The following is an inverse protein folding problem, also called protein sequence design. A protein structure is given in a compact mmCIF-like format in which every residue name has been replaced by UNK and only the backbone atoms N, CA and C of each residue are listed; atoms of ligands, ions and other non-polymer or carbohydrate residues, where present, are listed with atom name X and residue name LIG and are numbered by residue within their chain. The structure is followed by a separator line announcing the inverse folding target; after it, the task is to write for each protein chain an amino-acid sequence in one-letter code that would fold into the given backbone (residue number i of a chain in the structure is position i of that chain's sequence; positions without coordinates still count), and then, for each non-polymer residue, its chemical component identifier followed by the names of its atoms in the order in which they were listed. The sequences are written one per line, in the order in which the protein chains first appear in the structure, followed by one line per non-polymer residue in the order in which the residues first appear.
data_IF_656556417869
#
_entry.id   IF_656556417869
#
_cell.length_a   1.000
_cell.length_b   1.000
_cell.length_c   1.000
_cell.angle_alpha   90.00
_cell.angle_beta   90.00
_cell.angle_gamma   90.00
#
_symmetry.space_group_name_H-M   'P 1'
#
loop_
_entity.id
_entity.type
_entity.pdbx_description
1 polymer ?
#
# COMPACT_ATOMS: atom_id res chain seq x y z
N UNK A 1 5.06 -18.03 -18.31
CA UNK A 1 5.77 -17.13 -18.90
C UNK A 1 7.08 -17.54 -20.19
N UNK A 2 7.43 -18.96 -19.56
CA UNK A 2 7.60 -19.67 -20.86
C UNK A 2 7.54 -19.84 -21.81
N UNK A 3 5.85 -20.38 -22.06
CA UNK A 3 5.30 -20.05 -23.29
C UNK A 3 5.52 -18.91 -24.18
N UNK A 4 5.42 -17.59 -23.45
CA UNK A 4 5.37 -16.23 -24.03
C UNK A 4 6.92 -15.95 -24.31
N UNK A 5 8.00 -16.54 -23.51
CA UNK A 5 9.49 -15.97 -23.92
C UNK A 5 10.06 -17.06 -25.04
N UNK A 6 9.22 -18.03 -25.57
CA UNK A 6 9.54 -18.94 -26.42
C UNK A 6 8.61 -18.34 -27.88
N UNK A 7 7.92 -17.68 -27.38
CA UNK A 7 7.13 -17.59 -28.20
C UNK A 7 5.78 -18.52 -29.23
N UNK A 8 5.92 -19.53 -27.99
CA UNK A 8 5.48 -21.19 -28.20
C UNK A 8 3.72 -21.15 -28.46
N UNK A 9 3.36 -20.39 -29.26
CA UNK A 9 1.91 -20.50 -29.20
C UNK A 9 1.13 -20.96 -30.26
N UNK A 10 0.08 -21.98 -29.36
CA UNK A 10 -1.18 -22.79 -30.48
C UNK A 10 -1.89 -21.85 -30.45
N UNK A 11 -2.40 -21.72 -31.78
CA UNK A 11 -3.67 -20.98 -32.17
C UNK A 11 -4.69 -22.32 -32.76
N UNK A 12 -5.47 -21.72 -32.34
CA UNK A 12 -6.94 -22.27 -32.54
C UNK A 12 -7.20 -21.76 -34.55
N UNK A 13 -7.53 -22.52 -34.92
CA UNK A 13 -8.93 -22.69 -36.19
C UNK A 13 -9.74 -21.40 -35.75
N UNK A 14 -10.09 -20.72 -37.26
CA UNK A 14 -11.77 -20.14 -36.43
C UNK A 14 -12.93 -20.81 -36.10
N UNK A 15 -13.05 -22.23 -36.76
CA UNK A 15 -13.94 -22.85 -36.10
C UNK A 15 -13.80 -23.33 -34.70
N UNK A 16 -12.96 -23.29 -34.53
CA UNK A 16 -12.55 -23.39 -32.97
C UNK A 16 -12.11 -22.63 -31.82
N UNK A 17 -12.34 -21.41 -32.38
CA UNK A 17 -12.43 -20.11 -31.33
C UNK A 17 -13.27 -20.43 -30.04
N UNK A 18 -13.35 -19.56 -29.36
CA UNK A 18 -13.37 -20.08 -27.74
C UNK A 18 -15.08 -18.95 -27.99
N UNK A 19 -16.24 -19.28 -27.34
CA UNK A 19 -17.34 -18.40 -26.65
C UNK A 19 -17.05 -17.49 -26.35
N UNK A 20 -17.39 -16.10 -26.38
CA UNK A 20 -18.16 -15.10 -25.27
C UNK A 20 -18.93 -15.42 -23.92
N UNK A 21 -18.82 -15.28 -22.57
CA UNK A 21 -20.15 -15.12 -22.33
C UNK A 21 -19.57 -14.24 -21.14
N UNK A 22 -20.97 -13.43 -20.34
CA UNK A 22 -20.78 -12.41 -19.35
C UNK A 22 -21.36 -13.35 -18.03
N UNK A 23 -20.18 -12.91 -16.93
CA UNK A 23 -20.78 -13.19 -15.80
C UNK A 23 -20.99 -12.43 -14.92
N UNK A 24 -22.18 -11.68 -14.38
CA UNK A 24 -21.66 -10.40 -13.70
C UNK A 24 -21.70 -11.10 -12.31
N UNK A 25 -21.74 -11.99 -11.48
CA UNK A 25 -21.86 -12.55 -9.88
C UNK A 25 -20.29 -12.43 -9.48
N UNK A 26 -19.08 -12.17 -10.04
CA UNK A 26 -17.92 -11.89 -9.10
C UNK A 26 -17.88 -11.05 -8.43
N UNK A 27 -18.74 -9.56 -8.48
CA UNK A 27 -18.40 -8.36 -7.44
C UNK A 27 -19.17 -9.09 -6.09
N UNK A 28 -20.29 -9.14 -6.14
CA UNK A 28 -21.20 -10.80 -5.23
C UNK A 28 -20.46 -11.59 -4.77
N UNK A 29 -19.92 -12.33 -5.34
CA UNK A 29 -19.32 -13.52 -4.98
C UNK A 29 -17.64 -13.26 -3.78
N UNK A 30 -17.37 -11.65 -4.59
CA UNK A 30 -15.63 -11.39 -3.69
C UNK A 30 -16.43 -10.54 -2.91
N UNK A 31 -17.68 -9.73 -2.55
CA UNK A 31 -18.00 -8.99 -1.09
C UNK A 31 -18.23 -10.26 -0.13
N UNK A 32 -18.91 -11.09 -0.70
CA UNK A 32 -19.43 -12.36 0.38
C UNK A 32 -18.47 -13.02 0.90
N UNK A 33 -17.01 -13.37 0.06
CA UNK A 33 -15.68 -13.96 0.52
C UNK A 33 -15.26 -13.31 1.77
N UNK A 34 -15.36 -11.76 1.27
CA UNK A 34 -14.81 -11.09 2.16
C UNK A 34 -15.26 -10.62 3.33
N UNK A 35 -16.65 -10.68 3.86
CA UNK A 35 -17.73 -10.78 4.83
C UNK A 35 -17.55 -11.99 5.79
N UNK A 36 -17.25 -13.31 5.25
CA UNK A 36 -16.84 -14.52 5.56
C UNK A 36 -15.78 -14.50 6.12
N UNK A 37 -14.45 -13.58 6.04
CA UNK A 37 -13.31 -13.63 6.36
C UNK A 37 -14.22 -13.84 8.48
N UNK A 38 -12.73 -14.49 8.94
CA UNK A 38 -13.17 -14.59 10.59
C UNK A 38 -13.06 -13.35 11.21
N UNK A 39 -11.75 -12.10 10.57
CA UNK A 39 -11.61 -11.14 11.25
C UNK A 39 -12.45 -9.86 10.69
N UNK A 40 -13.64 -9.86 10.36
CA UNK A 40 -14.50 -8.69 9.64
C UNK A 40 -15.54 -9.12 10.71
N UNK A 41 -16.03 -8.50 11.36
CA UNK A 41 -16.92 -8.76 12.36
C UNK A 41 -17.89 -7.38 12.08
N UNK A 42 -18.85 -7.45 10.67
CA UNK A 42 -19.95 -6.64 10.29
C UNK A 42 -20.83 -6.63 10.97
N UNK A 43 -20.98 -7.27 12.30
CA UNK A 43 -22.60 -6.72 13.39
C UNK A 43 -21.46 -5.88 14.19
N UNK A 44 -20.17 -5.68 14.53
CA UNK A 44 -19.62 -4.34 15.44
C UNK A 44 -19.79 -3.23 14.56
N UNK A 45 -19.22 -3.58 12.63
CA UNK A 45 -18.93 -2.38 12.49
C UNK A 45 -20.76 -2.03 12.04
N UNK A 46 -21.80 -2.26 12.14
CA UNK A 46 -23.26 -2.10 12.00
C UNK A 46 -23.40 -1.20 12.81
N UNK A 47 -23.37 -1.76 14.35
CA UNK A 47 -23.51 -1.01 15.58
C UNK A 47 -22.77 0.32 16.18
N UNK A 48 -21.72 0.39 14.96
CA UNK A 48 -20.31 1.60 15.50
C UNK A 48 -21.17 2.61 14.22
N UNK A 49 -22.35 2.42 13.61
CA UNK A 49 -23.02 3.03 12.30
C UNK A 49 -22.18 4.31 11.95
N UNK A 50 -20.34 4.17 11.58
CA UNK A 50 -20.18 5.04 10.50
C UNK A 50 -20.70 5.49 9.19
N UNK A 51 -20.18 6.70 9.16
CA UNK A 51 -20.60 7.85 8.17
C UNK A 51 -19.33 7.73 7.39
N UNK A 52 -19.37 7.81 5.82
CA UNK A 52 -17.97 7.47 5.47
C UNK A 52 -18.03 8.30 4.19
N UNK A 53 -16.95 9.43 3.82
CA UNK A 53 -16.94 10.31 2.42
C UNK A 53 -16.01 9.38 1.33
N UNK A 54 -16.56 8.42 0.30
CA UNK A 54 -15.71 7.36 -0.47
C UNK A 54 -15.31 8.60 -2.27
N UNK A 55 -13.93 8.23 -2.12
CA UNK A 55 -13.67 8.75 -3.64
C UNK A 55 -13.10 7.57 -4.30
N UNK A 56 -14.11 7.51 -5.65
CA UNK A 56 -14.04 6.19 -5.96
C UNK A 56 -13.01 6.61 -7.79
N UNK A 57 -12.59 7.67 -7.54
CA UNK A 57 -11.81 8.33 -9.02
C UNK A 57 -12.35 8.11 -10.40
N UNK A 58 -13.73 7.88 -10.58
CA UNK A 58 -14.57 7.44 -11.77
C UNK A 58 -14.21 6.25 -12.33
N UNK A 59 -13.75 5.30 -11.49
CA UNK A 59 -13.55 4.08 -11.68
C UNK A 59 -14.81 3.16 -10.96
N UNK A 60 -13.95 1.85 -11.06
CA UNK A 60 -14.80 0.81 -10.41
C UNK A 60 -15.12 0.65 -9.03
N UNK A 61 -14.36 0.94 -8.31
CA UNK A 61 -14.60 1.55 -6.79
C UNK A 61 -15.99 2.06 -6.93
N UNK A 62 -16.75 3.15 -7.70
CA UNK A 62 -18.16 3.55 -8.04
C UNK A 62 -19.22 2.65 -7.88
N UNK A 63 -18.41 1.31 -8.48
CA UNK A 63 -19.62 0.19 -8.73
C UNK A 63 -19.64 -0.90 -7.58
N UNK A 64 -18.12 -0.97 -7.17
CA UNK A 64 -17.95 -2.39 -6.03
C UNK A 64 -18.18 -1.66 -4.70
N UNK A 65 -17.92 -0.60 -4.36
CA UNK A 65 -18.12 -0.26 -2.96
C UNK A 65 -19.25 0.36 -2.83
N UNK A 66 -19.82 0.91 -3.45
CA UNK A 66 -21.88 0.72 -2.41
C UNK A 66 -21.89 -0.59 -1.87
N UNK A 67 -21.88 -1.46 -3.00
CA UNK A 67 -22.14 -2.80 -2.47
C UNK A 67 -22.08 -3.55 -0.86
N UNK A 68 -20.16 -3.22 -1.16
CA UNK A 68 -19.84 -3.94 0.35
C UNK A 68 -19.88 -2.84 1.22
N UNK A 69 -20.47 -1.53 1.33
CA UNK A 69 -20.76 -0.72 2.19
C UNK A 69 -22.21 -0.66 2.91
N UNK A 70 -22.96 -1.07 1.84
CA UNK A 70 -24.25 -1.84 2.28
C UNK A 70 -24.44 -2.72 3.02
N UNK A 71 -23.81 -4.13 2.51
CA UNK A 71 -23.73 -4.97 3.62
C UNK A 71 -23.31 -4.71 4.85
N UNK A 72 -21.68 -3.86 4.48
CA UNK A 72 -21.43 -3.82 5.88
C UNK A 72 -22.40 -3.01 6.77
N UNK A 73 -23.10 -2.14 6.83
CA UNK A 73 -24.39 -1.23 7.08
C UNK A 73 -23.74 0.16 7.41
N UNK A 74 -22.79 0.60 6.27
CA UNK A 74 -22.27 1.79 6.49
C UNK A 74 -22.85 3.01 5.62
N UNK A 75 -22.97 4.10 6.58
CA UNK A 75 -23.68 5.75 5.66
C UNK A 75 -22.32 6.22 4.85
N UNK A 76 -22.91 6.54 3.59
CA UNK A 76 -22.29 7.10 2.39
C UNK A 76 -22.27 7.61 1.61
N UNK A 77 -21.00 9.05 1.12
CA UNK A 77 -21.45 10.00 0.52
C UNK A 77 -20.44 9.34 -0.94
N UNK A 78 -20.74 9.65 -1.83
CA UNK A 78 -19.48 9.39 -2.91
C UNK A 78 -19.00 10.65 -3.64
N UNK A 79 -17.87 10.82 -4.00
CA UNK A 79 -17.20 11.77 -4.93
C UNK A 79 -16.11 11.03 -5.93
N UNK A 80 -16.76 10.89 -7.34
CA UNK A 80 -15.98 11.11 -8.99
C UNK A 80 -16.69 9.39 -8.74
N UNK A 81 -18.05 9.22 -8.50
CA UNK A 81 -18.86 7.48 -8.26
C UNK A 81 -18.49 7.07 -9.64
N UNK A 82 -18.55 8.12 -11.09
CA UNK A 82 -19.17 7.09 -12.39
C UNK A 82 -18.20 6.37 -12.83
N UNK A 83 -18.14 5.06 -13.35
CA UNK A 83 -17.13 4.47 -13.69
C UNK A 83 -16.74 4.87 -15.18
N UNK A 84 -16.55 5.75 -15.59
CA UNK A 84 -16.29 6.63 -17.16
C UNK A 84 -14.85 6.59 -17.16
N UNK A 85 -14.38 6.06 -16.39
CA UNK A 85 -12.35 6.08 -16.59
C UNK A 85 -12.02 7.18 -17.21
N UNK A 86 -12.82 8.57 -17.01
CA UNK A 86 -11.84 10.29 -16.64
C UNK A 86 -11.70 10.39 -15.32
N UNK A 87 -10.65 9.96 -15.25
CA UNK A 87 -10.08 10.10 -13.94
C UNK A 87 -10.70 11.77 -13.51
N UNK A 88 -10.63 11.82 -11.96
CA UNK A 88 -11.24 12.99 -11.59
C UNK A 88 -9.37 13.75 -11.17
N UNK A 89 -8.53 13.15 -10.63
CA UNK A 89 -7.36 13.49 -10.57
C UNK A 89 -6.40 12.20 -10.62
N UNK A 90 -4.97 12.58 -10.39
CA UNK A 90 -4.24 11.73 -10.42
C UNK A 90 -4.59 10.24 -9.26
N UNK A 91 -4.86 9.20 -10.17
CA UNK A 91 -4.79 7.89 -9.41
C UNK A 91 -4.26 7.22 -8.89
N UNK A 92 -2.75 7.87 -8.26
CA UNK A 92 -2.30 7.62 -7.13
C UNK A 92 -2.46 7.95 -5.70
N UNK A 93 -3.29 7.84 -5.21
CA UNK A 93 -3.97 8.09 -3.57
C UNK A 93 -2.91 8.90 -2.21
N UNK A 94 -1.90 9.35 -2.89
CA UNK A 94 -1.30 10.34 -2.12
C UNK A 94 -1.77 11.78 -1.79
N UNK A 95 -1.88 12.21 -0.75
CA UNK A 95 -2.18 13.72 -0.13
C UNK A 95 -2.39 14.37 -1.19
N UNK A 96 -1.46 15.08 -2.30
CA UNK A 96 -1.31 16.19 -3.35
C UNK A 96 -2.08 15.93 -4.13
N UNK A 97 -2.95 14.43 -4.12
CA UNK A 97 -3.89 14.43 -5.31
C UNK A 97 -5.44 14.41 -4.88
N UNK A 98 -5.69 14.69 -3.30
CA UNK A 98 -6.88 14.03 -2.38
C UNK A 98 -7.41 15.58 -2.08
N UNK A 99 -7.04 16.14 -2.18
CA UNK A 99 -7.19 17.81 -1.94
C UNK A 99 -8.80 17.61 -1.80
N UNK A 100 -9.90 17.02 -2.71
CA UNK A 100 -11.43 17.37 -3.07
C UNK A 100 -12.17 16.78 -1.64
N UNK A 101 -11.31 15.34 -1.37
CA UNK A 101 -12.04 14.36 -0.14
C UNK A 101 -11.71 15.14 1.22
N UNK A 102 -10.21 15.61 0.93
CA UNK A 102 -9.73 16.03 2.25
C UNK A 102 -10.69 17.20 2.89
N UNK A 103 -10.93 18.05 1.74
CA UNK A 103 -11.67 19.64 1.95
C UNK A 103 -13.31 19.05 2.27
N UNK A 104 -14.05 18.16 2.10
CA UNK A 104 -15.01 17.70 1.93
C UNK A 104 -15.17 16.86 3.89
N UNK A 105 -14.41 16.36 3.91
CA UNK A 105 -14.29 15.72 5.35
C UNK A 105 -14.52 16.89 6.54
N UNK A 106 -13.45 18.21 6.19
CA UNK A 106 -13.20 19.53 7.01
C UNK A 106 -14.63 19.56 7.15
N UNK A 107 -15.50 19.69 6.09
CA UNK A 107 -17.12 19.91 6.57
C UNK A 107 -17.65 19.91 7.73
N UNK A 108 -17.27 18.39 8.02
CA UNK A 108 -17.26 17.56 9.26
C UNK A 108 -18.42 16.69 9.04
N UNK A 109 -19.40 16.03 9.44
CA UNK A 109 -19.97 14.69 9.73
C UNK A 109 -20.25 13.51 8.97
N UNK A 110 -18.45 13.15 9.05
CA UNK A 110 -18.18 11.99 8.70
C UNK A 110 -17.12 11.54 9.47
N UNK A 111 -17.13 10.22 9.59
CA UNK A 111 -15.77 9.47 10.58
C UNK A 111 -14.89 9.01 10.11
N UNK A 112 -15.07 9.28 8.85
CA UNK A 112 -13.57 9.10 7.66
C UNK A 112 -13.82 9.11 6.36
N UNK A 113 -12.41 9.47 5.43
CA UNK A 113 -12.70 9.11 4.17
C UNK A 113 -11.99 7.57 3.44
N UNK A 114 -12.83 7.53 2.80
CA UNK A 114 -12.05 6.23 2.33
C UNK A 114 -11.34 6.65 0.42
N UNK A 115 -10.38 6.17 0.12
CA UNK A 115 -9.66 6.45 -0.82
C UNK A 115 -9.34 5.38 -1.69
N UNK A 116 -9.72 5.02 -3.20
CA UNK A 116 -9.36 3.73 -3.79
C UNK A 116 -8.81 4.43 -5.35
N UNK A 117 -8.22 3.43 -5.41
CA UNK A 117 -7.26 3.38 -6.79
C UNK A 117 -8.40 3.22 -7.94
N UNK A 118 -8.22 2.90 -9.47
CA UNK A 118 -8.87 2.55 -10.23
C UNK A 118 -8.94 0.84 -10.53
N UNK A 119 -8.72 0.53 -10.01
CA UNK A 119 -8.82 -1.31 -10.15
C UNK A 119 -8.75 -1.66 -8.62
N UNK A 120 -8.81 -0.68 -7.66
CA UNK A 120 -9.49 -1.04 -6.44
C UNK A 120 -8.83 -2.07 -5.76
N UNK A 121 -7.38 -1.71 -5.41
CA UNK A 121 -6.11 -2.40 -5.29
C UNK A 121 -5.68 -1.92 -3.96
N UNK A 122 -5.80 -0.46 -4.34
CA UNK A 122 -5.02 0.38 -3.60
C UNK A 122 -5.86 1.14 -2.51
N UNK A 123 -5.45 1.57 -1.11
CA UNK A 123 -6.43 2.01 -0.18
C UNK A 123 -5.48 2.96 0.32
N UNK A 124 -6.22 3.98 0.74
CA UNK A 124 -6.17 5.28 2.05
C UNK A 124 -7.27 5.75 2.46
N UNK A 125 -6.74 6.32 3.75
CA UNK A 125 -8.01 7.11 4.39
C UNK A 125 -7.52 8.00 4.83
N UNK A 126 -9.34 9.22 5.49
CA UNK A 126 -8.78 10.46 5.06
C UNK A 126 -9.33 10.48 6.74
N UNK A 127 -8.59 11.00 8.00
CA UNK A 127 -9.04 11.63 9.48
C UNK A 127 -10.57 12.01 9.04
N UNK A 128 -11.30 12.11 9.98
CA UNK A 128 -13.06 12.80 10.48
C UNK A 128 -12.19 14.82 10.33
N UNK A 129 -10.98 14.87 10.52
CA UNK A 129 -10.63 16.33 10.66
C UNK A 129 -10.11 16.94 8.96
N UNK A 130 -10.16 15.81 8.37
CA UNK A 130 -9.55 15.95 6.51
C UNK A 130 -8.47 15.56 6.67
N UNK A 131 -7.53 15.79 7.55
CA UNK A 131 -6.15 15.01 7.60
C UNK A 131 -6.05 13.69 6.60
N UNK A 132 -4.97 13.60 6.07
CA UNK A 132 -4.19 12.17 5.70
C UNK A 132 -3.91 11.49 7.06
N UNK A 133 -4.75 9.74 6.54
CA UNK A 133 -4.59 8.87 7.76
C UNK A 133 -2.94 8.40 7.07
N UNK A 134 -2.67 8.51 6.21
CA UNK A 134 -1.15 8.10 4.94
C UNK A 134 -1.64 7.18 4.27
N UNK A 135 -1.05 6.91 3.16
CA UNK A 135 -0.92 5.56 2.18
C UNK A 135 -0.14 4.47 2.81
N UNK A 136 0.92 5.07 3.74
CA UNK A 136 1.81 3.76 4.14
C UNK A 136 1.09 3.30 5.77
N UNK A 137 -0.09 4.13 6.48
CA UNK A 137 -0.44 3.47 7.24
C UNK A 137 -1.69 2.81 7.36
N UNK A 138 -2.45 2.86 5.98
CA UNK A 138 -3.25 1.67 5.63
C UNK A 138 -2.84 0.37 6.10
N UNK A 139 -1.85 -0.31 5.57
CA UNK A 139 -0.79 -1.15 6.01
C UNK A 139 -0.95 -1.66 7.08
N UNK A 140 -0.17 -0.61 7.67
CA UNK A 140 0.09 -0.44 9.50
C UNK A 140 -1.23 -1.11 10.28
N UNK A 141 -2.42 -0.31 10.35
CA UNK A 141 -3.55 -0.21 10.79
C UNK A 141 -4.06 -1.71 10.56
N UNK A 142 -4.26 -1.93 9.53
CA UNK A 142 -5.01 -3.43 8.86
C UNK A 142 -4.02 -4.66 9.78
N UNK A 143 -2.57 -4.43 10.00
CA UNK A 143 -1.91 -5.24 10.51
C UNK A 143 -1.62 -5.34 12.08
N UNK A 144 -1.47 -4.01 12.67
CA UNK A 144 -1.90 -4.36 13.95
C UNK A 144 -3.12 -4.97 14.24
N UNK A 145 -4.35 -4.53 13.82
CA UNK A 145 -5.66 -5.54 13.90
C UNK A 145 -5.19 -6.73 13.57
N UNK A 146 -4.97 -7.27 12.81
CA UNK A 146 -4.57 -8.61 12.47
C UNK A 146 -3.43 -9.49 13.38
N UNK A 147 -2.88 -8.80 13.42
CA UNK A 147 -1.67 -9.40 14.49
C UNK A 147 -2.04 -9.66 16.04
N UNK A 148 -3.13 -8.56 16.46
CA UNK A 148 -3.95 -8.33 17.99
C UNK A 148 -4.73 -9.73 17.81
N UNK A 149 -4.81 -10.14 17.05
CA UNK A 149 -5.57 -11.42 16.76
C UNK A 149 -4.94 -12.79 16.04
N UNK A 150 -4.23 -13.07 15.36
CA UNK A 150 -3.13 -13.88 15.31
C UNK A 150 -1.60 -12.96 14.94
N UNK A 151 -1.31 -13.28 15.86
CA UNK A 151 0.38 -12.96 16.07
C UNK A 151 1.22 -13.88 15.11
N UNK A 152 2.00 -13.41 14.25
CA UNK A 152 2.52 -14.11 13.19
C UNK A 152 3.58 -12.44 12.13
N UNK A 153 3.96 -13.41 11.12
CA UNK A 153 5.30 -12.39 11.13
C UNK A 153 4.47 -11.51 9.74
N UNK A 154 5.18 -10.61 9.21
CA UNK A 154 4.74 -9.96 8.17
C UNK A 154 5.62 -9.71 6.63
N UNK A 155 4.96 -9.15 5.95
CA UNK A 155 5.94 -8.43 4.63
C UNK A 155 5.59 -7.54 4.04
N UNK A 156 6.60 -6.32 4.28
CA UNK A 156 6.30 -5.53 3.04
C UNK A 156 7.42 -5.46 2.16
N UNK A 157 7.27 -4.51 0.64
CA UNK A 157 8.76 -4.06 0.52
C UNK A 157 9.59 -2.96 0.88
N UNK A 158 11.02 -3.16 0.21
CA UNK A 158 11.90 -2.39 0.87
C UNK A 158 11.69 -0.62 0.98
N UNK A 159 10.97 -0.08 0.40
CA UNK A 159 10.63 1.08 -0.05
C UNK A 159 8.94 1.40 1.15
N UNK A 160 8.56 0.50 1.55
CA UNK A 160 7.44 0.91 2.87
C UNK A 160 7.97 0.76 4.23
N UNK A 161 6.97 2.09 4.74
CA UNK A 161 7.26 2.34 6.22
C UNK A 161 8.09 1.26 7.26
N UNK A 162 8.85 1.89 8.13
CA UNK A 162 9.61 1.05 8.72
C UNK A 162 8.31 0.75 9.73
N UNK A 163 7.32 1.52 10.32
CA UNK A 163 5.66 1.52 11.22
C UNK A 163 5.82 -0.22 10.97
N UNK A 164 5.45 -1.03 10.04
CA UNK A 164 4.72 -2.27 9.96
C UNK A 164 6.19 -2.71 10.62
N UNK A 165 7.18 -3.13 10.45
CA UNK A 165 7.97 -3.61 11.64
C UNK A 165 8.08 -3.50 13.13
N UNK A 166 7.63 -2.30 13.56
CA UNK A 166 8.09 -1.77 14.82
C UNK A 166 6.66 -2.53 15.28
N UNK A 167 5.10 -2.43 14.68
CA UNK A 167 3.85 -2.79 14.81
C UNK A 167 4.04 -4.49 15.04
N UNK A 168 4.74 -5.11 13.93
CA UNK A 168 4.78 -6.51 13.80
C UNK A 168 6.01 -7.58 15.29
N UNK A 169 7.12 -6.15 15.87
CA UNK A 169 7.65 -6.63 17.02
C UNK A 169 6.47 -6.38 18.34
N UNK A 170 6.13 -5.12 17.98
CA UNK A 170 5.57 -5.51 18.94
C UNK A 170 4.30 -6.28 19.65
N UNK A 171 4.11 -7.25 18.28
CA UNK A 171 2.71 -8.14 18.86
C UNK A 171 4.04 -9.70 18.94
N UNK A 172 4.91 -9.44 19.23
CA UNK A 172 5.99 -10.91 18.79
C UNK A 172 6.34 -11.42 17.53
N UNK A 173 6.02 -11.02 16.53
CA UNK A 173 6.36 -11.48 15.24
C UNK A 173 7.48 -11.29 14.53
N UNK A 174 7.77 -11.63 13.24
CA UNK A 174 8.93 -11.24 12.65
C UNK A 174 8.66 -10.71 11.50
N UNK A 175 9.03 -9.00 11.12
CA UNK A 175 8.76 -8.83 10.24
C UNK A 175 9.79 -8.90 8.75
N UNK A 176 9.92 -9.29 7.64
CA UNK A 176 10.71 -9.44 6.47
C UNK A 176 10.41 -8.47 5.21
N UNK A 177 11.35 -8.22 4.50
CA UNK A 177 11.08 -7.04 3.21
C UNK A 177 11.35 -8.21 2.12
N UNK A 178 10.59 -7.63 1.22
CA UNK A 178 10.85 -8.20 -0.03
C UNK A 178 11.69 -7.02 -1.38
N UNK A 179 11.93 -7.27 -2.42
CA UNK A 179 12.03 -6.51 -3.78
C UNK A 179 10.77 -5.83 -3.53
N UNK A 180 10.61 -4.71 -4.21
CA UNK A 180 9.66 -3.74 -4.73
C UNK A 180 8.68 -4.64 -5.89
N UNK A 181 7.84 -4.93 -6.04
CA UNK A 181 6.48 -5.29 -6.83
C UNK A 181 5.33 -6.26 -5.83
N UNK A 182 4.52 -6.59 -6.07
CA UNK A 182 3.60 -7.09 -5.30
C UNK A 182 3.84 -8.81 -5.61
N UNK A 183 4.62 -9.22 -6.43
CA UNK A 183 4.53 -11.07 -7.15
C UNK A 183 5.99 -10.92 -5.89
N UNK A 184 7.21 -9.85 -5.38
CA UNK A 184 8.05 -10.35 -4.81
C UNK A 184 7.43 -10.21 -3.53
N UNK A 185 6.47 -9.27 -3.08
CA UNK A 185 5.73 -9.44 -1.48
C UNK A 185 4.88 -10.31 -1.16
N UNK A 186 4.24 -11.02 -2.46
CA UNK A 186 3.64 -12.31 -2.06
C UNK A 186 4.35 -13.80 -1.93
N UNK A 187 5.32 -14.16 -2.85
CA UNK A 187 6.21 -14.50 -2.83
C UNK A 187 6.89 -14.91 -1.62
N UNK A 188 7.77 -13.64 -0.95
CA UNK A 188 8.47 -13.54 0.46
C UNK A 188 7.31 -13.72 1.46
N UNK A 189 5.64 -13.84 1.83
CA UNK A 189 4.69 -14.16 2.50
C UNK A 189 4.67 -15.36 2.74
N UNK A 190 4.77 -16.24 1.36
CA UNK A 190 4.24 -17.47 1.18
C UNK A 190 5.76 -18.41 2.07
N UNK A 191 6.57 -18.12 1.90
CA UNK A 191 8.03 -18.29 2.24
C UNK A 191 8.33 -17.97 3.64
N UNK A 192 7.86 -17.25 4.09
CA UNK A 192 8.02 -16.78 5.62
C UNK A 192 6.45 -17.17 6.40
N UNK A 193 5.77 -17.66 5.71
CA UNK A 193 4.11 -17.77 6.06
C UNK A 193 3.53 -16.38 7.00
N UNK A 194 4.11 -15.25 6.49
CA UNK A 194 3.05 -13.99 6.68
C UNK A 194 1.84 -14.17 6.90
N UNK A 195 1.04 -13.40 8.31
CA UNK A 195 -0.48 -13.51 8.55
C UNK A 195 -0.62 -12.37 7.55
N UNK A 196 -0.50 -11.40 7.00
CA UNK A 196 -0.30 -10.15 6.21
C UNK A 196 0.49 -9.54 6.10
N UNK A 197 0.52 -8.78 4.96
CA UNK A 197 1.48 -8.29 4.28
C UNK A 197 1.26 -7.27 3.17
N UNK A 198 2.21 -6.07 2.32
CA UNK A 198 1.29 -5.46 1.45
C UNK A 198 2.66 -4.71 0.78
N UNK A 199 2.58 -3.37 0.30
CA UNK A 199 2.88 -2.39 -0.15
C UNK A 199 2.61 -1.12 0.70
N UNK A 200 3.88 0.08 0.64
CA UNK A 200 3.13 1.49 1.39
C UNK A 200 2.39 2.15 0.63
N UNK A 201 2.07 1.71 -0.87
CA UNK A 201 1.03 2.24 -1.70
C UNK A 201 -0.20 2.19 -1.01
N UNK A 202 -0.85 1.80 -0.10
CA UNK A 202 -1.93 1.30 0.55
C UNK A 202 -2.08 -0.10 0.15
N UNK A 203 -1.33 -0.77 -0.73
CA UNK A 203 -2.31 -2.18 -1.20
C UNK A 203 -1.83 -3.10 0.40
N UNK A 204 -3.21 -3.77 0.37
CA UNK A 204 -3.33 -4.55 1.67
C UNK A 204 -3.18 -5.91 0.76
N UNK A 205 -2.48 -6.71 1.47
CA UNK A 205 -2.42 -8.28 1.11
C UNK A 205 -2.92 -9.72 2.50
N UNK A 206 -3.90 -9.39 2.44
CA UNK A 206 -4.57 -10.70 3.59
C UNK A 206 -4.27 -12.20 2.95
N UNK A 207 -3.72 -12.88 3.40
CA UNK A 207 -4.12 -14.66 3.20
C UNK A 207 -5.28 -15.07 2.73
N UNK A 208 -5.82 -15.18 4.25
CA UNK A 208 -6.83 -15.61 4.84
C UNK A 208 -8.11 -15.52 3.44
N UNK A 209 -7.77 -14.36 2.93
CA UNK A 209 -8.52 -13.93 1.25
C UNK A 209 -8.21 -14.88 0.13
N UNK A 210 -6.94 -13.74 -0.28
CA UNK A 210 -6.10 -14.38 -1.42
C UNK A 210 -4.87 -13.76 -1.23
N UNK A 211 -3.61 -14.04 -2.21
CA UNK A 211 -2.48 -13.35 -2.45
C UNK A 211 -2.54 -12.41 -3.50
N UNK A 212 -3.53 -11.20 -3.27
CA UNK A 212 -3.28 -10.00 -4.02
C UNK A 212 -3.71 -9.02 -2.95
N UNK A 213 -3.10 -8.00 -3.59
CA UNK A 213 -3.60 -6.49 -2.95
C UNK A 213 -5.30 -6.20 -2.73
N UNK A 214 -5.73 -5.94 -1.65
CA UNK A 214 -7.03 -5.99 -1.93
C UNK A 214 -8.09 -5.12 -1.06
N UNK A 215 -8.32 -3.58 -1.63
CA UNK A 215 -8.98 -2.49 -0.62
C UNK A 215 -10.58 -2.97 -0.38
N UNK A 216 -10.84 -3.69 -0.68
CA UNK A 216 -12.15 -4.39 -0.02
C UNK A 216 -11.68 -5.15 1.42
N UNK A 217 -11.02 -6.15 1.44
CA UNK A 217 -10.62 -6.58 2.15
C UNK A 217 -10.18 -5.81 3.48
N UNK A 218 -9.25 -4.93 3.13
CA UNK A 218 -8.57 -3.24 3.55
C UNK A 218 -9.62 -2.72 4.49
N UNK A 219 -10.91 -2.16 4.00
CA UNK A 219 -11.98 -1.42 4.33
C UNK A 219 -12.40 -2.19 5.49
N UNK A 220 -12.77 -3.50 4.95
CA UNK A 220 -13.69 -4.11 6.06
C UNK A 220 -13.33 -4.09 7.64
N UNK A 221 -11.64 -5.09 7.18
CA UNK A 221 -10.45 -4.74 8.42
C UNK A 221 -10.26 -3.91 9.18
N UNK A 222 -10.49 -2.76 8.33
CA UNK A 222 -9.86 -1.42 9.03
C UNK A 222 -11.25 -0.76 9.80
N UNK A 223 -12.20 -1.06 9.38
CA UNK A 223 -13.89 -0.79 9.93
C UNK A 223 -14.07 -1.89 10.82
N UNK A 224 -13.83 -2.66 10.86
CA UNK A 224 -13.82 -3.97 12.34
C UNK A 224 -12.97 -3.62 13.31
N UNK A 225 -11.48 -3.13 12.99
CA UNK A 225 -10.63 -2.79 14.00
C UNK A 225 -11.48 -1.43 14.57
N UNK A 226 -11.78 -0.53 13.69
CA UNK A 226 -12.02 0.76 14.44
C UNK A 226 -13.63 0.45 15.27
N UNK A 227 -14.47 -0.31 14.86
CA UNK A 227 -15.70 -0.74 15.79
C UNK A 227 -15.48 -1.36 17.05
N UNK A 228 -14.29 -1.93 16.85
CA UNK A 228 -13.33 -3.05 18.47
C UNK A 228 -13.06 -1.86 19.03
N UNK A 229 -12.04 -0.71 18.84
CA UNK A 229 -11.58 0.02 19.36
C UNK A 229 -12.27 1.53 20.06
N UNK A 230 -13.55 2.01 19.16
CA UNK A 230 -14.26 2.88 19.27
C UNK A 230 -13.64 4.30 19.95
N UNK A 231 -12.42 4.51 18.56
CA UNK A 231 -11.73 5.82 18.85
C UNK A 231 -11.73 6.48 17.36
N UNK A 232 -11.48 7.30 17.23
CA UNK A 232 -11.48 8.75 15.97
C UNK A 232 -10.39 8.12 15.18
N UNK A 233 -10.74 8.57 14.03
CA UNK A 233 -9.62 7.70 13.02
C UNK A 233 -7.95 8.48 13.32
N UNK A 234 -7.67 9.92 13.59
CA UNK A 234 -7.15 10.72 14.01
C UNK A 234 -5.92 10.16 15.18
N UNK A 235 -7.35 9.51 16.00
CA UNK A 235 -6.73 8.93 17.64
C UNK A 235 -6.38 7.63 17.03
N UNK A 236 -6.58 7.20 16.40
CA UNK A 236 -6.09 5.59 15.84
C UNK A 236 -4.81 5.91 15.15
N UNK A 237 -4.53 6.73 14.06
CA UNK A 237 -3.35 7.20 13.64
C UNK A 237 -1.85 7.94 14.70
N UNK A 238 -2.63 8.31 15.26
CA UNK A 238 -1.70 9.33 16.51
C UNK A 238 -1.33 7.79 17.51
N UNK A 239 -1.80 6.76 17.40
CA UNK A 239 -1.26 5.40 18.30
C UNK A 239 -0.33 4.40 17.48
N UNK A 240 0.09 5.32 16.20
CA UNK A 240 1.42 4.75 15.34
C UNK A 240 2.73 5.55 15.99
N UNK A 241 3.60 4.45 16.08
CA UNK A 241 5.03 5.61 15.60
C UNK A 241 4.97 6.50 13.58
N UNK A 242 5.41 7.39 14.08
CA UNK A 242 4.87 8.81 13.31
C UNK A 242 6.24 8.67 12.29
N UNK A 243 6.46 8.32 11.41
CA UNK A 243 7.37 8.25 10.34
C UNK A 243 7.13 8.92 8.75
N UNK A 244 7.75 9.73 8.51
CA UNK A 244 7.62 10.64 6.74
C UNK A 244 8.92 9.67 6.04
N UNK A 245 7.85 9.93 4.65
CA UNK A 245 8.58 9.32 3.76
C UNK A 245 9.15 10.77 2.55
N UNK A 246 9.77 11.17 2.45
CA UNK A 246 10.55 11.90 1.19
C UNK A 246 10.82 11.31 -0.01
N UNK A 247 10.52 11.13 -1.15
CA UNK A 247 10.05 10.39 -2.18
C UNK A 247 11.12 11.37 -3.84
N UNK A 248 12.33 11.08 -3.89
CA UNK A 248 13.19 12.27 -4.28
C UNK A 248 13.65 10.97 -5.44
N UNK A 249 14.29 11.86 -6.62
CA UNK A 249 14.38 10.79 -7.91
C UNK A 249 15.99 11.52 -8.30
N UNK A 250 16.77 10.75 -8.96
CA UNK A 250 18.28 10.77 -10.22
C UNK A 250 17.75 11.07 -11.43
N UNK A 251 17.82 11.71 -12.11
CA UNK A 251 17.42 11.44 -13.53
C UNK A 251 18.48 10.92 -14.07
N UNK A 252 18.97 9.87 -15.16
CA UNK A 252 19.83 9.42 -15.60
C UNK A 252 20.50 10.15 -17.00
N UNK A 253 21.72 9.92 -17.20
CA UNK A 253 22.56 10.24 -19.07
C UNK A 253 22.58 9.02 -19.19
N UNK A 254 22.99 8.83 -20.58
CA UNK A 254 22.75 7.93 -21.22
C UNK A 254 24.18 7.15 -20.66
N UNK A 255 25.26 7.53 -20.18
CA UNK A 255 26.62 7.08 -20.05
C UNK A 255 26.78 6.62 -18.29
N UNK A 256 25.37 7.17 -17.70
CA UNK A 256 25.30 6.50 -16.15
C UNK A 256 25.21 5.04 -16.03
N UNK A 257 26.42 4.46 -15.42
CA UNK A 257 26.35 2.92 -15.37
C UNK A 257 25.72 3.21 -13.52
N UNK A 258 24.15 2.72 -13.36
CA UNK A 258 23.83 2.82 -12.37
C UNK A 258 24.55 1.53 -11.56
N UNK A 259 24.62 0.17 -11.72
CA UNK A 259 24.67 -0.51 -11.23
C UNK A 259 26.30 -1.20 -10.92
N UNK A 260 27.16 -0.10 -11.29
CA UNK A 260 28.49 0.65 -10.53
C UNK A 260 27.94 1.40 -9.65
N UNK A 261 27.30 2.49 -9.84
CA UNK A 261 27.13 3.22 -8.42
C UNK A 261 26.48 2.80 -7.18
N UNK A 262 25.25 1.77 -7.52
CA UNK A 262 24.91 0.72 -6.41
C UNK A 262 25.88 0.24 -5.38
N UNK A 263 26.78 -0.62 -6.43
CA UNK A 263 27.82 -1.17 -5.79
C UNK A 263 28.74 -0.47 -5.04
N UNK A 264 29.41 0.77 -5.58
CA UNK A 264 30.07 1.84 -4.72
C UNK A 264 29.44 2.26 -3.10
N UNK A 265 27.87 3.09 -3.57
CA UNK A 265 27.14 2.87 -2.50
C UNK A 265 27.21 1.53 -1.17
N UNK A 266 26.68 0.66 -1.82
CA UNK A 266 27.04 -0.59 -0.61
C UNK A 266 28.77 -0.54 -0.25
N UNK A 267 29.40 -0.11 -0.95
CA UNK A 267 31.15 -0.47 -0.28
C UNK A 267 31.06 0.24 0.99
N UNK A 268 30.79 1.66 0.67
CA UNK A 268 30.95 2.79 1.36
C UNK A 268 30.10 2.48 2.71
N UNK A 269 28.96 2.20 2.75
CA UNK A 269 27.93 2.28 4.38
C UNK A 269 28.26 1.03 4.54
N UNK A 270 28.61 -0.09 3.41
CA UNK A 270 28.44 -1.29 4.35
C UNK A 270 29.41 -1.43 5.67
N UNK A 271 30.22 -0.79 5.28
CA UNK A 271 31.57 -0.98 6.79
C UNK A 271 31.30 0.70 7.53
N UNK A 272 30.19 0.84 7.44
CA UNK A 272 29.58 1.89 8.84
C UNK A 272 29.37 1.01 10.08
N UNK A 273 29.58 1.26 11.36
CA UNK A 273 29.10 0.00 12.58
C UNK A 273 27.28 0.02 12.67
N UNK A 274 27.00 1.46 12.62
CA UNK A 274 25.43 1.12 12.95
C UNK A 274 24.32 0.63 11.68
N UNK A 275 24.90 0.73 9.87
CA UNK A 275 24.19 0.27 9.25
C UNK A 275 24.30 -0.97 8.78
N UNK A 276 22.89 -1.33 8.11
CA UNK A 276 22.39 -2.57 7.76
C UNK A 276 22.38 -2.00 6.50
N UNK A 277 22.65 -2.90 5.70
CA UNK A 277 22.54 -2.67 4.06
C UNK A 277 22.05 -3.85 3.17
N UNK A 278 20.76 -3.77 2.62
CA UNK A 278 20.26 -4.75 2.16
C UNK A 278 19.83 -4.50 0.32
N UNK A 279 20.54 -5.17 -0.38
CA UNK A 279 20.57 -5.24 -1.62
C UNK A 279 19.80 -6.23 -2.70
N UNK A 280 19.26 -6.79 -2.37
CA UNK A 280 18.16 -7.59 -3.00
C UNK A 280 16.84 -6.85 -4.16
N UNK A 281 16.78 -5.53 -4.04
CA UNK A 281 16.46 -4.65 -4.98
C UNK A 281 16.78 -3.22 -4.85
N UNK A 282 17.99 -3.40 -5.57
CA UNK A 282 18.66 -1.47 -5.53
C UNK A 282 20.13 -1.68 -4.30
N UNK A 283 19.90 -0.46 -3.59
CA UNK A 283 20.60 -0.85 -2.31
C UNK A 283 19.89 0.09 -1.19
N UNK A 284 19.00 -0.62 -0.09
CA UNK A 284 18.64 0.27 1.44
C UNK A 284 19.85 -0.02 2.73
N UNK A 285 19.80 1.50 2.89
CA UNK A 285 20.67 1.98 4.16
C UNK A 285 19.64 1.89 5.31
N UNK A 286 19.88 0.83 6.11
CA UNK A 286 19.04 0.93 7.36
C UNK A 286 19.79 1.49 8.41
N UNK A 287 19.33 2.81 8.86
CA UNK A 287 20.03 3.27 10.38
C UNK A 287 19.11 2.68 11.45
N UNK A 288 19.17 3.28 12.72
CA UNK A 288 18.62 3.18 13.93
C UNK A 288 17.21 3.55 13.71
N UNK A 289 17.17 4.89 13.61
CA UNK A 289 16.26 5.71 13.39
C UNK A 289 15.43 6.32 11.98
N UNK A 290 16.42 5.73 11.28
CA UNK A 290 16.27 6.11 9.50
C UNK A 290 16.77 4.99 8.81
N UNK A 291 16.21 5.31 7.07
CA UNK A 291 16.53 4.11 6.19
C UNK A 291 16.28 5.32 4.58
N UNK A 292 17.67 4.85 3.89
CA UNK A 292 17.13 5.64 2.62
C UNK A 292 17.49 4.10 1.89
N UNK A 293 16.61 4.07 0.65
CA UNK A 293 16.84 3.03 -0.36
C UNK A 293 16.66 3.97 -1.78
N UNK A 294 18.03 3.27 -2.65
CA UNK A 294 18.27 3.56 -3.85
C UNK A 294 17.84 2.47 -4.93
N UNK A 295 17.08 2.62 -5.66
CA UNK A 295 17.14 1.68 -6.74
C UNK A 295 16.09 2.08 -8.03
N UNK A 296 17.19 1.58 -9.22
CA UNK A 296 16.46 2.06 -10.72
C UNK A 296 15.15 1.54 -10.76
N UNK A 297 14.84 2.49 -11.56
CA UNK A 297 13.31 2.17 -11.98
C UNK A 297 13.56 1.07 -13.71
N UNK A 298 12.25 0.52 -13.42
CA UNK A 298 12.08 0.00 -14.57
C UNK A 298 11.15 0.40 -15.80
N UNK A 299 11.01 1.45 -15.35
CA UNK A 299 10.12 2.55 -16.49
C UNK A 299 10.77 3.55 -17.19
N UNK A 300 11.73 4.40 -16.42
CA UNK A 300 11.76 5.57 -16.69
C UNK A 300 13.82 5.81 -16.22
N UNK A 301 14.55 6.18 -16.96
CA UNK A 301 15.67 6.61 -16.70
C UNK A 301 16.02 7.20 -15.68
N UNK A 302 15.72 7.11 -14.35
CA UNK A 302 15.97 7.29 -13.26
C UNK A 302 16.50 6.75 -12.39
N UNK A 303 17.24 6.59 -11.02
CA UNK A 303 17.25 5.76 -9.60
C UNK A 303 15.99 6.66 -8.72
N UNK A 304 15.23 6.19 -8.08
CA UNK A 304 14.55 6.29 -7.26
C UNK A 304 15.44 6.81 -5.73
N UNK A 305 15.38 7.38 -5.04
CA UNK A 305 16.00 7.53 -3.63
C UNK A 305 14.79 7.83 -2.89
N UNK A 306 14.58 7.11 -2.13
CA UNK A 306 13.37 7.13 -1.21
C UNK A 306 13.83 7.17 0.19
N UNK A 307 13.73 7.64 1.29
CA UNK A 307 14.18 7.85 2.51
C UNK A 307 13.11 8.28 3.78
N UNK A 308 13.31 7.94 4.78
CA UNK A 308 12.24 7.96 5.83
C UNK A 308 13.39 8.18 7.12
N UNK A 309 12.63 9.67 7.90
CA UNK A 309 12.69 9.50 8.85
C UNK A 309 11.81 10.08 10.38
N UNK A 310 11.94 10.63 11.36
CA UNK A 310 11.25 11.41 12.18
C UNK A 310 10.36 12.28 12.06
N UNK A 311 10.94 12.78 10.91
CA UNK A 311 10.58 14.09 10.64
C UNK A 311 10.55 14.55 8.86
N UNK A 312 9.54 14.95 7.80
CA UNK A 312 10.09 15.30 6.62
C UNK A 312 10.77 15.94 6.19
N UNK A 313 11.61 16.89 6.90
CA UNK A 313 13.06 18.13 6.94
C UNK A 313 14.22 16.29 6.77
N UNK A 314 14.29 15.65 7.96
CA UNK A 314 14.95 14.64 8.26
C UNK A 314 15.28 13.77 6.96
N UNK A 315 14.05 13.16 6.32
CA UNK A 315 14.24 12.57 5.62
C UNK A 315 14.58 12.68 4.51
N UNK A 316 13.69 14.24 4.16
CA UNK A 316 14.69 14.87 2.76
C UNK A 316 15.73 15.14 2.81
N UNK A 317 16.73 15.98 3.46
CA UNK A 317 18.09 15.76 4.12
C UNK A 317 19.00 14.22 4.04
N UNK A 318 18.47 13.13 4.08
CA UNK A 318 18.94 12.42 4.10
C UNK A 318 18.93 11.88 2.60
N UNK A 319 17.78 11.96 2.17
CA UNK A 319 17.63 11.58 0.48
C UNK A 319 18.55 12.20 -0.16
N UNK A 320 18.22 13.96 -0.07
CA UNK A 320 19.73 14.88 -0.69
C UNK A 320 20.91 14.29 -0.61
N UNK A 321 21.25 13.91 0.66
CA UNK A 321 22.80 13.48 1.03
C UNK A 321 23.57 12.29 0.26
N UNK A 322 22.20 11.34 0.01
CA UNK A 322 22.56 10.04 -0.45
C UNK A 322 22.66 10.40 -2.25
N UNK A 323 21.69 11.35 -2.82
CA UNK A 323 21.58 11.89 -4.17
C UNK A 323 23.33 12.59 -4.33
N UNK A 324 23.68 13.32 -3.47
CA UNK A 324 25.25 14.11 -3.59
C UNK A 324 26.38 13.20 -3.75
N UNK A 325 25.73 11.86 -2.96
CA UNK A 325 27.30 10.86 -2.87
C UNK A 325 27.00 9.93 -4.31
N UNK A 326 25.68 10.13 -4.87
CA UNK A 326 25.86 9.51 -6.33
C UNK A 326 26.58 10.53 -7.40
N UNK A 327 25.82 11.93 -7.15
CA UNK A 327 26.49 12.71 -8.82
C UNK A 327 27.78 12.84 -8.24
N UNK A 328 28.13 12.94 -7.47
CA UNK A 328 30.16 12.99 -6.83
C UNK A 328 30.70 11.33 -7.46
N UNK A 329 29.88 10.49 -7.68
CA UNK A 329 30.51 9.13 -8.55
C UNK A 329 30.39 8.96 -9.64
N UNK A 330 29.44 10.23 -10.05
CA UNK A 330 29.31 10.11 -11.78
C UNK A 330 30.08 11.23 -12.93
#
# INVERSE_FOLDING_TARGET
MSIAEKEDFEYADVDALGKYTEDNTFNKRHIDSVLALKLVDVEAIKNAHFKVCVDAINSVGGVILPELLDALGVEYTFLNAEPTGDFAHNPEPLEKNLGGIMDELKKGGYDMGIVVDPDVDRLAFICEDGKMFGEEYTLVSVADYVLSKTPGNTVSNLSSTRALRDVTEKHGGSYCASAVGEVNVTTKMKDVHAVIGGEGNGGVIYPESHYGRDALVGIALFLSSLAHKGCKVSELRASFPNYFIAKNRIDLTASTDVDAILVKVKELYGKEKDVTVTDIDGVKLDFPDKWVHLRKSNTEPIIRVYSEASTMEQADELGKKLMQVVYDMQ
#
